data_IF_177356600987
#
_entry.id   IF_177356600987
#
_cell.length_a   1.000
_cell.length_b   1.000
_cell.length_c   1.000
_cell.angle_alpha   90.00
_cell.angle_beta   90.00
_cell.angle_gamma   90.00
#
_symmetry.space_group_name_H-M   'P 1'
#
loop_
_entity.id
_entity.type
_entity.pdbx_description
1 polymer ?
#
# COMPACT_ATOMS: atom_id res chain seq x y z
N UNK A 1 -30.92 -16.56 13.08
CA UNK A 1 -29.54 -16.42 13.08
C UNK A 1 -29.23 -15.40 11.77
N UNK A 2 -29.84 -15.56 10.72
CA UNK A 2 -29.58 -15.06 9.38
C UNK A 2 -30.17 -14.07 9.33
N UNK A 3 -31.43 -13.64 9.54
CA UNK A 3 -32.34 -12.15 9.82
C UNK A 3 -30.97 -11.12 10.08
N UNK A 4 -30.61 -11.49 11.70
CA UNK A 4 -29.61 -10.85 12.44
C UNK A 4 -28.98 -9.91 11.44
N UNK A 5 -27.83 -11.19 10.98
CA UNK A 5 -27.00 -11.27 10.56
C UNK A 5 -27.59 -10.08 8.79
N UNK A 6 -28.42 -10.59 8.25
CA UNK A 6 -29.04 -9.69 7.07
C UNK A 6 -29.50 -8.21 7.54
N UNK A 7 -29.68 -7.65 8.96
CA UNK A 7 -30.34 -6.41 9.22
C UNK A 7 -29.11 -5.67 9.89
N UNK A 8 -27.86 -6.82 10.03
CA UNK A 8 -26.90 -5.61 10.31
C UNK A 8 -26.09 -5.54 9.17
N UNK A 9 -26.16 -6.45 8.51
CA UNK A 9 -25.05 -6.13 7.27
C UNK A 9 -25.46 -5.22 6.00
N UNK A 10 -27.07 -5.49 5.68
CA UNK A 10 -28.00 -4.48 5.07
C UNK A 10 -28.56 -3.54 5.70
N UNK A 11 -28.47 -3.33 6.55
CA UNK A 11 -28.56 -1.64 7.95
C UNK A 11 -27.45 -1.49 7.42
N UNK A 12 -26.59 -1.73 7.41
CA UNK A 12 -24.59 -1.42 7.56
C UNK A 12 -24.64 -0.58 6.24
N UNK A 13 -24.64 -1.53 4.98
CA UNK A 13 -25.19 -1.14 3.58
C UNK A 13 -25.72 -0.24 3.38
N UNK A 14 -27.43 0.10 3.80
CA UNK A 14 -27.91 1.11 3.79
C UNK A 14 -27.52 2.47 4.91
N UNK A 15 -26.94 2.55 5.63
CA UNK A 15 -26.85 3.30 6.62
C UNK A 15 -25.37 3.78 5.96
N UNK A 16 -24.07 3.15 5.29
CA UNK A 16 -22.96 3.64 4.98
C UNK A 16 -23.16 4.05 3.41
N UNK A 17 -24.80 4.36 2.71
CA UNK A 17 -24.70 4.61 1.21
C UNK A 17 -23.02 5.00 0.60
N UNK A 18 -22.73 3.71 -0.15
CA UNK A 18 -22.20 3.00 -1.25
C UNK A 18 -20.55 3.84 -1.43
N UNK A 19 -20.59 5.68 -1.47
CA UNK A 19 -19.27 5.95 -1.49
C UNK A 19 -18.53 5.97 -0.70
N UNK A 20 -18.88 6.02 0.59
CA UNK A 20 -17.69 5.58 1.68
C UNK A 20 -16.88 4.30 1.47
N UNK A 21 -17.69 2.99 1.33
CA UNK A 21 -17.69 1.78 1.21
C UNK A 21 -16.67 1.44 -0.04
N UNK A 22 -17.01 2.05 -0.92
CA UNK A 22 -16.39 2.43 -2.79
C UNK A 22 -14.26 3.00 -2.04
N UNK A 23 -14.95 4.05 -1.52
CA UNK A 23 -13.62 4.67 -1.13
C UNK A 23 -12.37 4.02 0.11
N UNK A 24 -12.96 3.25 0.81
CA UNK A 24 -11.97 2.25 2.04
C UNK A 24 -11.33 1.21 1.31
N UNK A 25 -11.93 0.68 -0.02
CA UNK A 25 -11.63 -0.46 -0.67
C UNK A 25 -9.80 -0.60 -0.54
N UNK A 26 -9.20 0.84 -1.52
CA UNK A 26 -8.14 0.39 -1.54
C UNK A 26 -7.04 1.08 -0.32
N UNK A 27 -7.59 1.97 0.31
CA UNK A 27 -6.73 1.91 1.91
C UNK A 27 -6.90 0.79 2.31
N UNK A 28 -7.63 0.04 2.93
CA UNK A 28 -7.47 -1.24 3.42
C UNK A 28 -6.58 -2.30 2.39
N UNK A 29 -6.58 -2.21 1.14
CA UNK A 29 -5.60 -3.49 0.82
C UNK A 29 -4.44 -2.41 1.15
N UNK A 30 -4.23 -1.46 0.59
CA UNK A 30 -2.89 -0.77 0.82
C UNK A 30 -1.95 -0.98 2.04
N UNK A 31 -2.89 -1.26 3.45
CA UNK A 31 -2.47 -1.08 5.11
C UNK A 31 -2.76 -2.51 5.07
N UNK A 32 -3.14 -3.36 4.26
CA UNK A 32 -2.96 -4.80 4.51
C UNK A 32 -1.74 -5.05 4.06
N UNK A 33 -1.65 -4.97 2.79
CA UNK A 33 -0.34 -5.16 2.24
C UNK A 33 0.72 -4.64 3.00
N UNK A 34 1.19 -3.38 3.96
CA UNK A 34 1.84 -2.76 4.67
C UNK A 34 2.01 -3.55 6.11
N UNK A 35 1.11 -4.23 6.69
CA UNK A 35 1.30 -4.96 7.28
C UNK A 35 1.59 -6.16 7.11
N UNK A 36 1.37 -7.23 6.13
CA UNK A 36 2.09 -7.71 5.59
C UNK A 36 3.25 -8.37 5.47
N UNK A 37 3.87 -6.62 5.06
CA UNK A 37 5.12 -6.61 4.90
C UNK A 37 5.51 -6.47 6.10
N UNK A 38 5.35 -5.60 7.15
CA UNK A 38 5.91 -5.36 8.62
C UNK A 38 5.91 -6.98 9.45
N UNK A 39 4.86 -7.75 9.08
CA UNK A 39 4.55 -8.72 9.86
C UNK A 39 5.93 -9.73 9.45
N UNK A 40 5.94 -10.26 8.03
CA UNK A 40 6.83 -10.81 6.87
C UNK A 40 8.45 -10.50 7.95
N UNK A 41 8.49 -9.20 7.94
CA UNK A 41 9.98 -8.48 8.09
C UNK A 41 10.30 -8.80 9.91
N UNK A 42 8.78 -8.85 10.65
CA UNK A 42 9.21 -9.06 11.85
C UNK A 42 9.45 -10.36 12.34
N UNK A 43 9.04 -11.74 11.08
CA UNK A 43 9.33 -12.87 11.27
C UNK A 43 10.79 -13.14 10.43
N UNK A 44 11.49 -12.82 10.33
CA UNK A 44 12.99 -12.73 9.77
C UNK A 44 12.86 -12.52 8.08
N UNK A 45 11.56 -12.81 7.74
CA UNK A 45 11.29 -13.16 5.93
C UNK A 45 11.22 -11.42 5.12
N UNK A 46 12.00 -11.42 4.48
CA UNK A 46 11.77 -10.15 3.50
C UNK A 46 11.18 -10.96 2.61
N UNK A 47 9.66 -10.31 2.29
CA UNK A 47 8.89 -10.57 1.63
C UNK A 47 9.45 -9.95 0.20
N UNK A 48 9.73 -8.62 0.20
CA UNK A 48 10.95 -7.96 -0.92
C UNK A 48 11.84 -8.77 -1.28
N UNK A 49 12.80 -9.21 -0.87
CA UNK A 49 13.57 -9.85 -1.51
C UNK A 49 13.27 -11.02 -2.00
N UNK A 50 12.03 -11.85 -1.44
CA UNK A 50 11.38 -12.69 -2.02
C UNK A 50 11.21 -13.28 -3.68
N UNK A 51 10.88 -11.51 -3.61
CA UNK A 51 9.98 -11.09 -4.95
C UNK A 51 11.40 -10.77 -6.01
N UNK A 52 12.18 -10.17 -5.59
CA UNK A 52 13.22 -8.90 -6.45
C UNK A 52 14.88 -10.28 -6.34
N UNK A 53 14.70 -10.83 -4.92
CA UNK A 53 16.29 -11.60 -4.91
C UNK A 53 16.80 -12.02 -5.77
N UNK A 54 15.54 -12.80 -7.01
CA UNK A 54 15.37 -13.61 -8.56
C UNK A 54 16.60 -12.63 -8.79
N UNK A 55 16.11 -11.28 -9.32
CA UNK A 55 16.73 -9.91 -10.54
C UNK A 55 17.62 -9.75 -9.83
N UNK A 56 18.32 -9.49 -8.86
CA UNK A 56 19.00 -8.29 -8.20
C UNK A 56 20.02 -9.25 -6.65
N UNK A 57 20.74 -9.01 -6.64
CA UNK A 57 21.61 -9.08 -5.84
C UNK A 57 22.15 -7.85 -4.90
N UNK A 58 21.71 -8.12 -3.61
CA UNK A 58 21.46 -6.37 -2.73
C UNK A 58 22.18 -7.57 -1.21
N UNK A 59 23.40 -7.17 -0.64
CA UNK A 59 23.53 -7.04 0.78
C UNK A 59 22.30 -6.83 1.37
N UNK A 60 22.24 -7.96 2.87
CA UNK A 60 21.05 -8.40 3.90
C UNK A 60 20.56 -7.19 4.22
N UNK A 61 21.37 -6.33 4.49
CA UNK A 61 21.14 -4.65 5.28
C UNK A 61 19.98 -4.28 4.57
N UNK A 62 20.68 -4.14 3.17
CA UNK A 62 19.85 -2.79 2.19
C UNK A 62 18.45 -4.03 2.01
N UNK A 63 18.57 -5.12 1.76
CA UNK A 63 17.00 -5.94 1.79
C UNK A 63 15.94 -5.28 2.93
N UNK A 64 16.44 -5.15 4.26
CA UNK A 64 15.25 -4.83 5.16
C UNK A 64 15.41 -3.31 5.14
N UNK A 65 16.04 -2.53 4.82
CA UNK A 65 15.85 -1.07 4.40
C UNK A 65 15.16 -0.83 3.14
N UNK A 66 14.99 -2.14 2.40
CA UNK A 66 13.74 -1.83 1.05
C UNK A 66 12.66 -2.24 1.53
N UNK A 67 12.28 -3.10 1.99
CA UNK A 67 11.17 -3.58 3.27
C UNK A 67 10.72 -2.96 3.79
N UNK A 68 11.26 -2.11 4.65
CA UNK A 68 10.92 -0.89 5.65
C UNK A 68 10.17 0.24 4.83
N UNK A 69 11.13 0.87 3.04
CA UNK A 69 10.41 1.75 2.68
C UNK A 69 9.34 1.24 1.87
N UNK A 70 9.43 -0.11 1.56
CA UNK A 70 7.76 -0.31 0.67
C UNK A 70 6.44 -0.81 1.98
N UNK A 71 7.13 -0.87 3.08
CA UNK A 71 5.77 -0.74 4.34
C UNK A 71 5.16 0.83 4.61
N UNK A 72 6.42 1.69 4.50
CA UNK A 72 6.24 3.04 4.93
C UNK A 72 5.55 3.77 3.41
N UNK A 73 5.80 3.41 2.23
CA UNK A 73 5.27 3.71 0.97
C UNK A 73 3.48 3.13 1.07
N UNK A 74 3.39 2.24 1.08
CA UNK A 74 1.60 1.08 1.31
C UNK A 74 1.11 2.17 2.67
N UNK A 75 1.65 2.30 3.68
CA UNK A 75 0.90 3.03 4.81
C UNK A 75 0.83 4.77 4.74
N UNK A 76 1.72 5.67 3.56
CA UNK A 76 1.57 6.61 3.20
C UNK A 76 0.40 7.00 2.04
N UNK A 77 0.43 5.48 1.10
CA UNK A 77 -0.58 5.61 0.20
C UNK A 77 -1.76 5.15 0.40
N UNK A 78 -2.07 4.61 1.71
CA UNK A 78 -3.31 4.23 2.68
C UNK A 78 -3.95 5.67 3.27
N UNK A 79 -3.00 6.26 3.90
CA UNK A 79 -3.23 7.58 4.49
C UNK A 79 -3.73 9.07 3.33
N UNK A 80 -2.62 9.01 2.98
CA UNK A 80 -3.26 9.57 1.36
C UNK A 80 -4.59 9.56 0.31
N UNK A 81 -4.81 8.27 0.48
CA UNK A 81 -5.87 7.84 -0.21
C UNK A 81 -7.16 8.40 0.87
N UNK A 82 -7.28 8.32 1.76
CA UNK A 82 -8.14 8.53 3.05
C UNK A 82 -8.40 9.89 2.75
N UNK A 83 -6.92 11.19 2.92
CA UNK A 83 -7.06 12.00 3.05
C UNK A 83 -8.04 13.06 1.61
N UNK A 84 -7.55 12.24 0.31
CA UNK A 84 -8.22 12.56 -0.96
C UNK A 84 -9.77 12.28 -0.58
N UNK A 85 -10.15 11.01 0.07
CA UNK A 85 -11.29 10.38 -0.38
C UNK A 85 -12.28 11.36 0.56
N UNK A 86 -12.00 11.59 1.63
CA UNK A 86 -12.93 12.28 2.66
C UNK A 86 -12.50 14.14 2.32
N UNK A 87 -11.63 14.64 1.57
CA UNK A 87 -11.56 16.33 1.43
C UNK A 87 -11.60 16.63 0.24
N UNK A 88 -12.07 15.66 -0.61
CA UNK A 88 -12.08 15.82 -2.51
C UNK A 88 -13.44 15.59 -2.91
N UNK A 89 -13.96 15.55 -4.19
CA UNK A 89 -14.90 14.81 -4.70
C UNK A 89 -14.45 13.68 -5.39
N UNK A 90 -15.33 12.79 -5.46
CA UNK A 90 -14.84 10.94 -6.69
C UNK A 90 -14.39 11.44 -7.70
N UNK A 91 -14.76 12.28 -8.22
CA UNK A 91 -14.17 12.61 -9.77
C UNK A 91 -12.76 13.18 -9.83
N UNK A 92 -12.56 13.79 -8.41
CA UNK A 92 -10.32 13.94 -8.15
C UNK A 92 -9.91 12.87 -7.27
N UNK A 93 -10.80 12.10 -6.45
CA UNK A 93 -10.42 10.92 -5.93
C UNK A 93 -10.22 9.50 -7.57
N UNK A 94 -11.33 9.88 -7.82
CA UNK A 94 -10.81 8.58 -9.15
C UNK A 94 -9.80 8.89 -10.06
N UNK A 95 -9.40 10.47 -10.43
CA UNK A 95 -8.52 10.95 -11.21
C UNK A 95 -6.98 10.31 -10.10
N UNK A 96 -6.93 10.60 -8.52
CA UNK A 96 -5.84 10.83 -7.65
C UNK A 96 -5.68 8.98 -7.69
N UNK A 97 -6.39 8.25 -7.53
CA UNK A 97 -6.38 7.00 -7.15
C UNK A 97 -5.52 6.31 -8.34
N UNK A 98 -5.71 6.98 -10.19
CA UNK A 98 -5.54 6.32 -11.52
C UNK A 98 -4.04 6.89 -11.54
N UNK A 99 -4.03 7.60 -11.40
CA UNK A 99 -2.56 8.75 -12.36
C UNK A 99 -2.01 9.28 -10.72
N UNK A 100 -2.38 9.84 -9.59
CA UNK A 100 -2.07 10.09 -8.11
C UNK A 100 -0.86 8.72 -7.80
N UNK A 101 -1.36 7.76 -7.64
CA UNK A 101 -1.08 6.63 -7.45
C UNK A 101 -0.24 5.97 -8.43
N UNK A 102 -0.41 6.16 -9.46
CA UNK A 102 0.68 5.53 -10.47
C UNK A 102 2.11 6.37 -10.73
N UNK A 103 1.96 7.81 -10.25
CA UNK A 103 2.92 9.13 -10.36
C UNK A 103 3.64 8.74 -9.42
N UNK A 104 3.14 8.43 -7.93
CA UNK A 104 3.51 8.21 -6.88
C UNK A 104 4.48 6.65 -6.54
N UNK A 105 3.42 5.80 -7.00
CA UNK A 105 4.43 4.40 -7.89
C UNK A 105 5.64 4.96 -8.37
N UNK A 106 5.80 5.58 -9.35
CA UNK A 106 6.71 5.87 -9.93
C UNK A 106 7.70 6.45 -9.65
N UNK A 107 7.55 7.52 -8.94
CA UNK A 107 8.53 8.56 -8.34
C UNK A 107 8.93 7.56 -7.45
N UNK A 108 8.91 6.40 -6.42
CA UNK A 108 8.80 5.54 -5.70
C UNK A 108 9.88 4.84 -6.35
N UNK A 109 9.47 3.83 -7.52
CA UNK A 109 10.48 2.82 -7.93
C UNK A 109 11.69 3.99 -8.33
N UNK A 110 11.85 5.38 -8.72
CA UNK A 110 12.55 5.78 -9.06
C UNK A 110 13.62 6.52 -8.31
N UNK A 111 12.89 6.72 -7.05
CA UNK A 111 13.96 6.69 -5.68
C UNK A 111 14.50 5.43 -5.66
N UNK A 112 13.71 4.28 -5.29
CA UNK A 112 14.26 2.98 -4.90
C UNK A 112 15.27 2.77 -5.72
N UNK A 113 15.32 3.04 -7.10
CA UNK A 113 16.27 2.69 -8.17
C UNK A 113 17.34 3.69 -7.92
N UNK A 114 17.37 4.62 -7.64
CA UNK A 114 18.59 6.17 -7.68
C UNK A 114 19.27 5.28 -6.26
N UNK A 115 18.61 4.66 -4.94
CA UNK A 115 19.09 4.39 -3.57
C UNK A 115 19.64 3.10 -4.22
N UNK A 116 19.09 1.87 -4.47
CA UNK A 116 19.64 0.80 -5.07
C UNK A 116 20.91 0.79 -6.05
N UNK A 117 20.91 1.81 -7.25
CA UNK A 117 22.39 1.91 -7.73
C UNK A 117 23.66 2.39 -6.86
N UNK A 118 23.01 2.92 -5.84
CA UNK A 118 24.43 3.57 -5.37
C UNK A 118 25.06 2.41 -4.31
N UNK A 119 23.90 1.36 -3.83
CA UNK A 119 24.53 -0.15 -3.33
C UNK A 119 25.27 -1.27 -4.86
N UNK A 120 24.78 -0.86 -5.28
CA UNK A 120 25.31 -1.43 -6.62
C UNK A 120 26.80 -1.60 -7.23
N UNK A 121 26.91 0.16 -7.00
CA UNK A 121 28.24 0.60 -7.74
C UNK A 121 29.57 0.49 -6.33
N UNK A 122 29.34 0.33 -4.68
CA UNK A 122 30.37 -0.03 -4.07
C UNK A 122 30.75 -1.29 -3.83
N UNK A 123 31.18 -1.97 -5.53
CA UNK A 123 31.95 -3.32 -5.42
C UNK A 123 32.91 -2.97 -6.37
#
# INVERSE_FOLDING_TARGET
ASLVIILVFGGLTLYLRDKTFILWKPTVLYWLFGAVLAGSAALGRNLIRALLGEQMRLPEPVWARLNWSWVAFFGLMGVANLYVAFNYSEKIWATFKLFGGMGLMFLFVIAQSLVLAKYMQDE
#
